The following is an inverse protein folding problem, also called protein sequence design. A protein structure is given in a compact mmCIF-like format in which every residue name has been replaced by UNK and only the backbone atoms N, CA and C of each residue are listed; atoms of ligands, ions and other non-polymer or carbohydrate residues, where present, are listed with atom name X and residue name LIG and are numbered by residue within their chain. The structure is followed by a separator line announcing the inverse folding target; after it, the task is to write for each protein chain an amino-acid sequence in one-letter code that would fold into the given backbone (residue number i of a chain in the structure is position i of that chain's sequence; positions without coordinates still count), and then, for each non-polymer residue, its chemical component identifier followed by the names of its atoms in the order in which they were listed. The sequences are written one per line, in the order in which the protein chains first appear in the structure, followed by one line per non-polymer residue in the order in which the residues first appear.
data_IF_639360832426
#
_entry.id   IF_639360832426
#
_cell.length_a   1.000
_cell.length_b   1.000
_cell.length_c   1.000
_cell.angle_alpha   90.00
_cell.angle_beta   90.00
_cell.angle_gamma   90.00
#
_symmetry.space_group_name_H-M   'P 1'
#
loop_
_entity.id
_entity.type
_entity.pdbx_description
1 polymer ?
#
# COMPACT_ATOMS: atom_id res chain seq x y z
N UNK A 1 7.82 11.32 -13.21
CA UNK A 1 6.79 10.65 -12.06
C UNK A 1 7.25 8.74 -11.72
N UNK A 2 7.41 8.86 -10.21
CA UNK A 2 7.50 7.46 -9.56
C UNK A 2 6.80 6.42 -9.98
N UNK A 3 6.94 5.31 -10.49
CA UNK A 3 6.23 4.24 -10.71
C UNK A 3 5.71 3.38 -9.30
N UNK A 4 6.91 3.27 -8.70
CA UNK A 4 7.22 2.62 -7.06
C UNK A 4 6.56 3.85 -6.28
N UNK A 5 6.60 4.06 -5.14
CA UNK A 5 6.42 5.12 -4.10
C UNK A 5 6.50 4.50 -2.65
N UNK A 6 6.69 5.02 -1.89
CA UNK A 6 6.19 4.82 -0.59
C UNK A 6 4.63 5.20 0.03
N UNK A 7 4.30 4.33 1.30
CA UNK A 7 3.02 5.33 1.77
C UNK A 7 3.36 5.29 2.74
N UNK A 8 2.70 6.26 3.52
CA UNK A 8 2.64 7.43 4.94
C UNK A 8 1.43 6.63 5.75
N UNK A 9 0.83 5.92 6.20
CA UNK A 9 -0.19 5.37 6.90
C UNK A 9 0.12 5.58 8.13
N UNK A 10 -0.98 6.78 9.29
CA UNK A 10 -0.79 7.04 10.40
C UNK A 10 -1.21 5.73 10.95
N UNK A 11 -0.26 6.34 12.67
CA UNK A 11 -0.79 4.98 13.32
C UNK A 11 -1.85 4.65 13.96
N UNK A 12 -3.27 5.57 14.07
CA UNK A 12 -4.62 5.30 14.19
C UNK A 12 -5.25 4.72 12.65
N UNK A 13 -4.32 3.70 12.00
CA UNK A 13 -4.86 3.54 11.27
C UNK A 13 -3.76 1.64 10.46
N UNK A 14 -2.87 1.75 11.29
CA UNK A 14 -2.18 0.39 11.47
C UNK A 14 -2.97 -0.70 11.78
N UNK A 15 -4.05 -0.66 12.18
CA UNK A 15 -5.06 -1.97 12.23
C UNK A 15 -5.99 -2.01 11.52
N UNK A 16 -6.53 -0.93 10.64
CA UNK A 16 -7.66 -0.76 9.84
C UNK A 16 -7.56 -1.70 8.57
N UNK A 17 -6.78 -2.61 8.54
CA UNK A 17 -6.72 -3.61 7.41
C UNK A 17 -7.57 -4.95 6.65
N UNK A 18 -7.88 -5.03 5.73
CA UNK A 18 -9.07 -5.44 4.75
C UNK A 18 -9.19 -7.20 5.50
N UNK A 19 -7.71 -7.39 5.70
CA UNK A 19 -7.97 -9.32 6.58
C UNK A 19 -8.56 -9.38 7.59
N UNK A 20 -8.16 -8.28 7.88
CA UNK A 20 -9.12 -8.49 9.97
C UNK A 20 -10.42 -7.95 9.17
N UNK A 21 -10.63 -7.59 8.79
CA UNK A 21 -12.52 -6.85 9.07
C UNK A 21 -13.68 -7.76 7.94
N UNK A 22 -12.68 -8.50 6.76
CA UNK A 22 -13.40 -9.76 5.92
C UNK A 22 -13.59 -11.17 6.67
N UNK A 23 -14.53 -11.50 6.14
CA UNK A 23 -14.40 -12.77 6.39
C UNK A 23 -12.80 -13.62 5.26
N UNK A 24 -11.96 -14.74 5.71
CA UNK A 24 -11.33 -15.38 4.80
C UNK A 24 -11.78 -15.51 3.29
N UNK A 25 -13.20 -16.16 3.33
CA UNK A 25 -13.59 -16.25 1.66
C UNK A 25 -14.02 -14.85 1.08
N UNK A 26 -14.00 -13.79 1.77
CA UNK A 26 -14.93 -12.22 1.07
C UNK A 26 -13.10 -11.69 0.41
N UNK A 27 -12.31 -11.78 1.72
CA UNK A 27 -11.04 -11.31 1.29
C UNK A 27 -9.72 -12.51 0.47
N UNK A 28 -10.28 -13.66 0.41
CA UNK A 28 -9.98 -14.36 -0.63
C UNK A 28 -10.13 -13.93 -2.18
N UNK A 29 -11.67 -13.66 -2.38
CA UNK A 29 -12.66 -13.53 -3.40
C UNK A 29 -11.57 -11.96 -3.92
N UNK A 30 -11.65 -10.98 -2.92
CA UNK A 30 -10.97 -9.43 -3.28
C UNK A 30 -9.47 -9.90 -3.67
N UNK A 31 -8.90 -10.67 -3.06
CA UNK A 31 -7.45 -11.09 -3.35
C UNK A 31 -7.22 -11.69 -4.64
N UNK A 32 -7.95 -12.29 -5.03
CA UNK A 32 -7.89 -13.27 -6.45
C UNK A 32 -8.23 -12.65 -7.72
N UNK A 33 -9.23 -11.60 -7.18
CA UNK A 33 -9.91 -10.81 -8.54
C UNK A 33 -8.51 -10.13 -8.70
N UNK A 34 -7.83 -8.93 -7.61
CA UNK A 34 -6.57 -7.86 -8.06
C UNK A 34 -6.15 -8.80 -8.86
N UNK A 35 -5.34 -10.32 -8.67
CA UNK A 35 -4.41 -11.32 -9.60
C UNK A 35 -4.99 -11.40 -10.82
N UNK A 36 -6.02 -11.36 -10.95
CA UNK A 36 -6.77 -11.55 -12.24
C UNK A 36 -6.41 -10.09 -12.94
N UNK A 37 -7.24 -9.14 -12.55
CA UNK A 37 -7.13 -7.70 -13.22
C UNK A 37 -5.70 -7.12 -13.87
N UNK A 38 -4.85 -8.11 -12.91
CA UNK A 38 -3.37 -7.60 -12.87
C UNK A 38 -2.79 -8.26 -14.42
N UNK A 39 -3.31 -9.51 -14.38
CA UNK A 39 -3.13 -10.12 -15.73
C UNK A 39 -1.80 -11.15 -15.03
N UNK A 40 -2.00 -11.86 -13.72
CA UNK A 40 -1.39 -12.81 -12.82
C UNK A 40 0.19 -11.44 -12.73
N UNK A 41 0.64 -10.79 -12.99
CA UNK A 41 1.75 -9.87 -12.77
C UNK A 41 1.88 -8.79 -12.01
N UNK A 42 2.97 -8.37 -10.93
CA UNK A 42 2.96 -7.31 -10.58
C UNK A 42 2.26 -5.88 -11.00
N UNK A 43 1.10 -5.13 -10.56
CA UNK A 43 0.28 -3.62 -11.51
C UNK A 43 1.88 -3.12 -11.28
N UNK A 44 2.78 -3.19 -10.67
CA UNK A 44 3.92 -1.46 -10.90
C UNK A 44 5.32 -2.32 -11.88
N UNK A 45 5.58 -3.33 -11.49
CA UNK A 45 6.93 -3.81 -12.46
C UNK A 45 6.51 -4.62 -13.46
N UNK A 46 5.62 -5.20 -13.46
CA UNK A 46 4.96 -5.88 -14.60
C UNK A 46 5.65 -7.60 -14.57
N UNK A 47 6.33 -7.83 -12.63
CA UNK A 47 6.96 -8.68 -13.09
C UNK A 47 5.71 -10.33 -12.57
N UNK A 48 6.24 -11.59 -13.23
CA UNK A 48 5.45 -12.91 -13.12
C UNK A 48 5.84 -13.38 -11.95
N UNK A 49 4.92 -14.06 -11.47
CA UNK A 49 5.25 -15.05 -10.49
C UNK A 49 4.41 -14.80 -9.08
N UNK A 50 5.05 -14.72 -8.14
CA UNK A 50 4.26 -15.06 -6.63
C UNK A 50 3.75 -12.89 -6.42
N UNK A 51 2.38 -12.96 -6.30
CA UNK A 51 1.85 -11.72 -6.14
C UNK A 51 1.24 -11.53 -4.47
N UNK A 52 1.55 -10.73 -4.51
CA UNK A 52 0.45 -10.53 -2.51
C UNK A 52 -0.28 -9.20 -3.09
N UNK A 53 -1.55 -8.91 -2.30
CA UNK A 53 -2.11 -8.31 -2.58
C UNK A 53 -1.73 -7.10 -1.12
N UNK A 54 -2.71 -5.71 -1.89
CA UNK A 54 -1.97 -4.54 -1.60
C UNK A 54 -3.02 -3.55 -1.45
N UNK A 55 -3.32 -3.20 -0.10
CA UNK A 55 -4.51 -2.36 0.17
C UNK A 55 -4.33 -0.62 -0.43
N UNK A 56 -4.62 0.29 -1.42
CA UNK A 56 -4.22 1.08 -1.94
C UNK A 56 -4.99 1.93 -0.95
N UNK A 57 -4.76 2.95 -0.38
CA UNK A 57 -5.87 3.72 0.88
C UNK A 57 -5.42 5.59 -0.03
N UNK A 58 -6.20 6.22 0.15
CA UNK A 58 -6.40 7.70 -0.21
C UNK A 58 -6.34 8.51 1.19
N UNK A 59 -5.79 9.55 1.86
CA UNK A 59 -6.03 9.96 3.06
C UNK A 59 -6.41 11.80 3.00
N UNK A 60 -7.37 12.18 3.43
CA UNK A 60 -7.83 13.63 3.57
C UNK A 60 -7.13 13.95 4.97
N UNK A 61 -6.17 14.75 4.89
CA UNK A 61 -6.25 15.23 6.12
C UNK A 61 -7.00 16.41 7.19
N UNK A 62 -7.13 16.62 6.25
CA UNK A 62 -8.58 18.22 6.56
C UNK A 62 -9.61 17.38 7.63
N UNK A 63 -10.32 16.11 6.87
CA UNK A 63 -11.59 15.12 6.91
C UNK A 63 -11.22 14.12 7.95
N UNK A 64 -9.79 14.18 8.43
CA UNK A 64 -9.17 12.59 9.27
C UNK A 64 -9.83 11.35 8.18
N UNK A 65 -9.50 11.28 6.84
CA UNK A 65 -10.70 10.46 6.42
C UNK A 65 -9.53 9.55 5.09
N UNK A 66 -9.58 8.35 5.39
CA UNK A 66 -8.82 7.11 4.70
C UNK A 66 -10.55 6.33 4.16
N UNK A 67 -9.56 6.42 2.81
CA UNK A 67 -10.18 5.58 2.04
C UNK A 67 -9.80 4.81 1.05
N UNK A 68 -10.41 3.63 0.95
CA UNK A 68 -9.87 2.54 0.21
C UNK A 68 -10.33 3.21 -0.86
N UNK A 69 -9.23 2.52 -1.85
CA UNK A 69 -9.61 3.17 -3.57
C UNK A 69 -9.01 1.59 -4.30
N UNK A 70 -8.69 0.88 -3.64
CA UNK A 70 -8.38 -0.20 -4.62
C UNK A 70 -7.48 -1.15 -3.73
N UNK A 71 -7.76 -2.47 -4.37
CA UNK A 71 -6.53 -3.65 -3.83
C UNK A 71 -5.24 -3.99 -5.29
N UNK A 72 -4.30 -4.00 -4.93
CA UNK A 72 -3.37 -4.23 -6.25
C UNK A 72 -2.74 -5.28 -6.25
N UNK A 73 -2.54 -5.67 -7.29
CA UNK A 73 -1.76 -7.46 -7.39
C UNK A 73 0.10 -6.69 -7.23
N UNK A 74 0.81 -7.09 -6.83
CA UNK A 74 2.22 -6.41 -6.09
C UNK A 74 3.22 -7.77 -6.08
N UNK A 75 4.33 -7.70 -6.68
CA UNK A 75 5.28 -8.42 -6.15
C UNK A 75 6.12 -8.47 -4.77
N UNK A 76 6.46 -9.25 -4.71
CA UNK A 76 7.31 -9.10 -2.56
C UNK A 76 8.19 -7.67 -3.16
N UNK A 77 9.09 -8.05 -3.76
CA UNK A 77 10.01 -6.41 -3.96
C UNK A 77 9.58 -5.33 -3.97
N UNK A 78 8.37 -4.80 -5.27
CA UNK A 78 7.49 -3.96 -4.91
C UNK A 78 6.61 -4.02 -3.50
N UNK A 79 6.25 -4.76 -3.25
CA UNK A 79 5.44 -4.90 -1.62
C UNK A 79 5.87 -4.48 -0.63
N UNK A 80 7.33 -5.01 -0.74
CA UNK A 80 8.68 -4.24 0.62
C UNK A 80 8.56 -2.72 0.32
N UNK A 81 8.79 -1.66 -0.42
CA UNK A 81 8.52 -0.85 -0.65
C UNK A 81 7.84 -0.04 -0.11
N UNK A 82 6.23 -0.57 -0.28
CA UNK A 82 5.18 0.29 0.02
C UNK A 82 5.45 0.02 2.05
N UNK A 83 5.63 -1.25 2.19
CA UNK A 83 6.04 -1.20 3.38
C UNK A 83 7.50 -0.85 4.06
N UNK A 84 7.81 0.46 3.80
CA UNK A 84 9.56 0.48 3.58
C UNK A 84 9.68 0.56 5.20
N UNK A 85 9.18 0.80 6.24
CA UNK A 85 9.63 0.63 7.69
C UNK A 85 9.92 -0.48 8.03
N UNK A 86 8.95 -1.31 8.11
CA UNK A 86 8.60 -2.47 8.25
C UNK A 86 9.73 -3.45 7.85
N UNK A 87 10.04 -2.55 6.55
CA UNK A 87 11.63 -3.56 5.32
C UNK A 87 12.40 -3.28 6.26
N UNK A 88 12.69 -2.27 6.62
CA UNK A 88 14.52 -1.71 7.39
C UNK A 88 14.12 -2.73 8.47
N UNK A 89 13.31 -2.68 9.28
CA UNK A 89 12.95 -3.99 10.50
C UNK A 89 13.65 -4.96 10.50
N UNK A 90 13.22 -5.31 9.31
CA UNK A 90 13.34 -6.79 8.80
C UNK A 90 14.75 -7.12 8.17
N UNK A 91 16.07 -5.96 8.15
CA UNK A 91 17.08 -5.69 7.48
C UNK A 91 17.33 -6.18 6.20
N UNK A 92 16.05 -5.62 5.60
CA UNK A 92 15.85 -6.08 4.04
C UNK A 92 15.97 -4.17 3.63
N UNK A 93 16.04 -3.22 4.08
CA UNK A 93 16.14 -1.93 3.34
C UNK A 93 16.59 -1.34 2.48
N UNK A 94 18.13 -2.50 2.14
CA UNK A 94 19.08 -1.84 1.28
C UNK A 94 18.84 -2.59 -0.23
N UNK A 95 17.92 -3.72 -0.36
CA UNK A 95 17.89 -4.57 -1.10
C UNK A 95 16.36 -3.61 -1.44
N UNK A 96 15.63 -3.27 -0.99
CA UNK A 96 14.58 -2.43 -1.05
C UNK A 96 14.75 -1.04 -2.22
N UNK A 97 15.42 -0.48 -1.39
CA UNK A 97 16.46 0.93 -2.02
C UNK A 97 16.74 0.59 -3.30
N UNK A 98 17.41 -0.40 -3.77
CA UNK A 98 18.10 -0.92 -5.26
C UNK A 98 16.89 -1.61 -5.91
N UNK A 99 15.67 -1.50 -5.50
CA UNK A 99 14.77 -2.26 -6.46
C UNK A 99 13.54 -0.69 -6.78
N UNK A 100 13.85 -0.19 -5.72
CA UNK A 100 12.93 1.22 -5.57
C UNK A 100 13.75 1.93 -7.06
N UNK A 101 14.94 2.12 -6.73
CA UNK A 101 15.93 3.01 -7.45
C UNK A 101 16.06 2.28 -9.33
N UNK A 102 16.01 0.73 -9.10
CA UNK A 102 15.51 0.49 -10.11
C UNK A 102 14.42 0.66 -10.98
N UNK A 103 13.48 0.38 -10.37
CA UNK A 103 12.04 0.65 -10.87
C UNK A 103 11.72 2.28 -11.68
N UNK A 104 12.40 2.94 -10.65
CA UNK A 104 11.80 4.35 -10.79
C UNK A 104 12.94 5.12 -12.32
N UNK A 105 14.08 4.28 -11.79
CA UNK A 105 15.66 4.99 -12.86
C UNK A 105 16.18 6.13 -11.92
N UNK A 106 16.10 6.20 -10.74
CA UNK A 106 16.58 7.13 -10.12
C UNK A 106 18.00 7.03 -9.11
N UNK A 107 18.76 8.40 -8.76
CA UNK A 107 19.24 7.84 -8.04
C UNK A 107 19.71 7.65 -6.88
N UNK A 108 20.40 7.33 -5.89
CA UNK A 108 20.67 7.02 -4.52
C UNK A 108 19.59 8.56 -3.37
N UNK A 109 20.82 9.70 -4.07
CA UNK A 109 20.10 11.19 -3.41
C UNK A 109 18.55 10.88 -3.72
N UNK A 110 17.98 10.76 -4.65
CA UNK A 110 16.63 10.76 -5.23
C UNK A 110 15.67 9.90 -4.23
N UNK A 111 16.12 8.72 -4.03
CA UNK A 111 15.48 7.55 -2.80
C UNK A 111 15.47 8.44 -1.80
N UNK A 112 16.59 9.01 -1.16
CA UNK A 112 16.95 9.79 -0.21
C UNK A 112 15.61 10.61 0.16
N UNK A 113 15.39 11.89 -0.83
CA UNK A 113 14.59 12.49 -0.59
C UNK A 113 13.67 12.25 -0.65
N UNK A 114 12.90 10.95 -1.75
CA UNK A 114 11.70 10.81 -1.10
C UNK A 114 11.27 10.11 -0.15
N UNK A 115 12.22 9.01 0.64
CA UNK A 115 12.39 9.06 2.19
C UNK A 115 11.88 9.91 2.95
N UNK A 116 12.35 11.53 3.04
CA UNK A 116 12.55 12.11 3.52
C UNK A 116 10.93 13.43 3.51
N UNK A 117 10.37 12.96 2.40
CA UNK A 117 8.86 13.39 2.25
C UNK A 117 8.20 12.43 2.47
N UNK A 118 8.27 10.75 2.16
CA UNK A 118 7.33 10.18 3.08
C UNK A 118 7.27 10.51 4.43
N UNK A 119 7.98 10.66 5.21
CA UNK A 119 8.90 10.69 6.32
C UNK A 119 8.42 11.81 7.09
N UNK A 120 7.72 13.03 6.48
CA UNK A 120 7.58 14.46 6.48
C UNK A 120 5.71 14.08 6.64
N UNK A 121 5.35 13.49 5.07
CA UNK A 121 3.69 13.40 5.28
C UNK A 121 3.58 12.36 6.51
N UNK A 122 4.14 11.10 7.14
CA UNK A 122 3.75 10.73 8.18
C UNK A 122 3.75 11.07 9.27
N UNK A 123 4.74 12.26 9.54
CA UNK A 123 4.66 13.24 10.62
C UNK A 123 3.64 13.67 10.72
N UNK A 124 3.53 14.40 9.94
CA UNK A 124 1.73 15.36 9.73
C UNK A 124 0.47 14.47 10.00
N UNK A 125 0.63 13.32 9.69
CA UNK A 125 -0.41 12.53 9.45
C UNK A 125 -1.14 11.95 10.90
N UNK A 126 0.23 11.76 11.60
CA UNK A 126 0.26 11.42 12.88
C UNK A 126 -0.44 12.38 14.07
N UNK A 127 -0.44 13.62 13.15
CA UNK A 127 -0.66 14.70 14.42
C UNK A 127 -2.42 15.11 14.06
N UNK A 128 -3.01 14.55 13.00
CA UNK A 128 -4.62 14.40 12.59
C UNK A 128 -4.86 13.58 13.74
N UNK A 129 -6.35 13.98 14.93
CA UNK A 129 -6.87 12.78 15.14
C UNK A 129 -7.91 12.28 14.58
N UNK A 130 -8.36 10.90 14.85
CA UNK A 130 -10.11 10.98 14.84
C UNK A 130 -10.21 10.25 13.57
N UNK A 131 -9.51 9.74 13.02
CA UNK A 131 -8.90 8.72 11.40
C UNK A 131 -10.52 8.08 11.18
N UNK A 132 -11.44 8.35 10.50
CA UNK A 132 -12.33 7.29 10.16
C UNK A 132 -11.56 6.98 8.71
N UNK A 133 -12.46 5.20 8.64
CA UNK A 133 -11.82 4.90 7.82
C UNK A 133 -13.51 4.13 6.63
N UNK A 134 -13.20 4.39 5.50
CA UNK A 134 -14.34 4.18 4.38
C UNK A 134 -13.94 3.12 3.45
N UNK A 135 -14.53 2.08 3.48
CA UNK A 135 -13.97 0.95 2.95
C UNK A 135 -15.34 0.44 1.95
N UNK A 136 -16.44 1.75 1.68
CA UNK A 136 -17.29 1.30 0.98
C UNK A 136 -17.18 1.00 -0.55
N UNK A 137 -16.12 1.17 -1.37
CA UNK A 137 -15.24 0.72 -2.30
C UNK A 137 -15.97 -1.25 -2.40
N UNK A 138 -15.67 -1.78 -1.22
CA UNK A 138 -15.92 -3.11 -1.40
C UNK A 138 -17.34 -3.59 -1.68
N UNK A 139 -18.43 -2.68 -1.52
CA UNK A 139 -19.96 -2.90 -1.58
C UNK A 139 -20.34 -2.57 -2.70
N UNK A 140 -19.40 -1.64 -3.36
CA UNK A 140 -19.39 -0.66 -4.61
C UNK A 140 -19.46 -1.58 -5.81
N UNK A 141 -17.97 -2.23 -5.40
CA UNK A 141 -17.53 -3.24 -6.67
C UNK A 141 -17.25 -5.28 -6.52
N UNK A 142 -17.87 -5.53 -4.65
CA UNK A 142 -18.08 -6.88 -4.54
C UNK A 142 -19.37 -7.00 -3.94
N UNK A 143 -19.96 -6.03 -4.04
CA UNK A 143 -21.39 -6.57 -3.14
C UNK A 143 -21.36 -6.84 -1.87
N UNK A 144 -20.33 -6.27 -1.14
CA UNK A 144 -19.58 -7.10 -0.03
C UNK A 144 -19.75 -6.05 1.25
N UNK A 145 -21.17 -6.72 2.06
CA UNK A 145 -21.41 -5.83 3.83
C UNK A 145 -20.51 -6.01 4.68
N UNK A 146 -20.32 -4.94 5.58
CA UNK A 146 -19.55 -5.48 6.81
C UNK A 146 -20.47 -4.80 7.68
N UNK A 147 -20.78 -5.36 8.74
CA UNK A 147 -20.92 -4.96 9.86
C UNK A 147 -20.53 -4.36 11.18
#
# INVERSE_FOLDING_TARGET
MDKLTFESVPEECWFSNLRSVLSPADWDRVRKDAYRRSGFQCSICGKKGRLEAHEKWEYDEEKALQTLKDVLALCPDCHSVKHISRTYLVGKGEAAMEHFMRINGCSQIEYHEALRKMNEEYLRRNKVEGWVTDISWLKNKYNIELR
#
